data_IF_605165811110
#
_entry.id   IF_605165811110
#
_cell.length_a   1.000
_cell.length_b   1.000
_cell.length_c   1.000
_cell.angle_alpha   90.00
_cell.angle_beta   90.00
_cell.angle_gamma   90.00
#
_symmetry.space_group_name_H-M   'P 1'
#
loop_
_entity.id
_entity.type
_entity.pdbx_description
1 polymer ?
#
# COMPACT_ATOMS: atom_id res chain seq x y z
N UNK A 1 -25.29 -8.09 -3.11
CA UNK A 1 -23.78 -7.91 -4.20
C UNK A 1 -24.54 -7.41 -5.50
N UNK A 2 -23.50 -6.38 -5.94
CA UNK A 2 -23.98 -5.21 -7.41
C UNK A 2 -23.01 -5.69 -7.86
N UNK A 3 -23.13 -5.83 -9.16
CA UNK A 3 -22.49 -5.84 -10.38
C UNK A 3 -21.95 -4.86 -11.26
N UNK A 4 -20.65 -4.68 -11.30
CA UNK A 4 -19.50 -3.62 -11.27
C UNK A 4 -19.90 -3.15 -13.15
N UNK A 5 -20.17 -3.97 -13.70
CA UNK A 5 -20.77 -3.75 -15.13
C UNK A 5 -21.87 -2.89 -15.56
N UNK A 6 -22.65 -3.74 -15.19
CA UNK A 6 -24.31 -3.80 -15.83
C UNK A 6 -25.00 -2.82 -14.27
N UNK A 7 -24.49 -2.88 -13.08
CA UNK A 7 -25.34 -1.71 -12.00
C UNK A 7 -26.30 -2.93 -11.51
N UNK A 8 -26.69 -4.18 -12.46
CA UNK A 8 -27.84 -5.14 -11.34
C UNK A 8 -27.47 -6.00 -10.22
N UNK A 9 -28.18 -6.52 -9.17
CA UNK A 9 -27.99 -6.77 -7.91
C UNK A 9 -27.63 -8.57 -8.98
N UNK A 10 -27.13 -9.23 -7.66
CA UNK A 10 -27.01 -10.79 -7.86
C UNK A 10 -26.15 -11.18 -8.17
N UNK A 11 -25.24 -11.18 -8.97
CA UNK A 11 -23.84 -11.08 -9.46
C UNK A 11 -22.52 -10.56 -9.61
N UNK A 12 -21.46 -10.94 -9.54
CA UNK A 12 -20.19 -9.95 -9.63
C UNK A 12 -19.58 -10.03 -10.85
N UNK A 13 -19.00 -8.92 -11.44
CA UNK A 13 -18.69 -8.36 -12.95
C UNK A 13 -18.13 -9.61 -13.63
N UNK A 14 -17.58 -10.52 -12.96
CA UNK A 14 -17.05 -11.48 -13.51
C UNK A 14 -17.56 -12.59 -13.84
N UNK A 15 -19.04 -12.50 -13.71
CA UNK A 15 -19.93 -13.38 -13.92
C UNK A 15 -20.98 -12.82 -14.58
N UNK A 16 -21.06 -11.65 -14.98
CA UNK A 16 -21.48 -10.61 -16.43
C UNK A 16 -21.51 -10.99 -17.10
N UNK A 17 -23.06 -11.72 -18.04
CA UNK A 17 -22.91 -11.54 -19.41
C UNK A 17 -23.38 -10.33 -20.60
N UNK A 18 -23.52 -9.52 -19.68
CA UNK A 18 -23.36 -8.09 -20.80
C UNK A 18 -22.10 -7.82 -21.39
N UNK A 19 -22.19 -7.33 -22.61
CA UNK A 19 -20.94 -6.49 -22.95
C UNK A 19 -19.98 -6.04 -21.81
N UNK A 20 -18.76 -6.08 -22.04
CA UNK A 20 -17.84 -5.53 -20.96
C UNK A 20 -17.75 -3.87 -21.38
N UNK A 21 -18.41 -2.84 -20.08
CA UNK A 21 -18.02 -1.56 -21.12
C UNK A 21 -16.53 -1.34 -21.16
N UNK A 22 -16.21 -0.98 -22.27
CA UNK A 22 -14.89 -0.32 -22.78
C UNK A 22 -14.41 1.08 -22.05
N UNK A 23 -13.30 0.32 -21.18
CA UNK A 23 -12.64 1.25 -20.36
C UNK A 23 -11.83 2.37 -21.12
N UNK A 24 -12.72 3.46 -22.07
CA UNK A 24 -12.28 4.87 -22.07
C UNK A 24 -11.75 4.90 -21.24
N UNK A 25 -10.68 5.50 -20.85
CA UNK A 25 -10.19 6.17 -19.28
C UNK A 25 -9.80 5.42 -18.61
N UNK A 26 -8.74 4.42 -18.75
CA UNK A 26 -8.16 3.94 -17.56
C UNK A 26 -7.25 5.26 -16.92
N UNK A 27 -7.37 6.17 -17.01
CA UNK A 27 -7.06 7.13 -15.70
C UNK A 27 -6.52 6.34 -14.44
N UNK A 28 -5.55 6.11 -14.33
CA UNK A 28 -4.97 5.48 -13.15
C UNK A 28 -5.06 6.57 -11.67
N UNK A 29 -6.00 6.46 -10.83
CA UNK A 29 -6.22 7.31 -9.87
C UNK A 29 -4.62 7.74 -9.97
N UNK A 30 -3.77 8.69 -9.81
CA UNK A 30 -2.45 8.96 -9.38
C UNK A 30 -3.12 9.63 -8.17
N UNK A 31 -2.63 9.19 -7.26
CA UNK A 31 -2.52 9.39 -5.84
C UNK A 31 -1.76 10.22 -6.03
N UNK A 32 -2.19 11.66 -6.02
CA UNK A 32 -1.00 12.82 -5.22
C UNK A 32 -0.20 12.76 -4.31
N UNK A 33 1.13 12.62 -4.80
CA UNK A 33 1.82 12.35 -3.89
C UNK A 33 1.81 13.28 -2.52
N UNK A 34 1.09 12.96 -1.26
CA UNK A 34 1.40 13.82 -0.51
C UNK A 34 2.79 13.61 0.22
N UNK A 35 3.83 14.77 -0.93
CA UNK A 35 5.29 14.80 -0.43
C UNK A 35 5.17 15.15 1.06
N UNK A 36 4.96 14.02 2.31
CA UNK A 36 5.62 14.34 3.78
C UNK A 36 7.19 14.66 3.05
N UNK A 37 7.49 15.40 2.91
CA UNK A 37 9.39 15.79 2.97
C UNK A 37 9.64 15.29 4.06
N UNK A 38 9.99 14.02 4.47
CA UNK A 38 10.63 13.55 5.42
C UNK A 38 12.32 13.72 5.43
N UNK A 39 12.77 15.04 5.80
CA UNK A 39 13.78 15.43 6.05
C UNK A 39 14.83 14.86 6.93
N UNK A 40 15.11 13.53 6.67
CA UNK A 40 16.03 12.76 7.54
C UNK A 40 17.42 13.17 7.04
N UNK A 41 17.97 14.41 7.43
CA UNK A 41 19.48 14.38 7.43
C UNK A 41 20.12 13.96 8.22
N UNK A 42 20.43 12.29 8.38
CA UNK A 42 21.50 11.99 8.87
C UNK A 42 22.92 12.15 7.77
N UNK A 43 24.02 13.07 7.92
CA UNK A 43 25.44 12.36 7.97
C UNK A 43 25.97 11.57 8.75
N UNK A 44 26.00 10.68 9.01
CA UNK A 44 26.83 9.73 9.71
C UNK A 44 27.31 8.28 8.89
N UNK A 45 28.45 8.34 8.33
CA UNK A 45 29.26 7.47 7.61
C UNK A 45 29.66 6.19 8.25
N UNK A 46 28.78 5.77 9.23
CA UNK A 46 28.74 4.10 9.90
C UNK A 46 28.06 3.03 9.29
N UNK A 47 28.33 2.20 8.12
CA UNK A 47 27.71 1.02 7.83
C UNK A 47 26.82 0.34 9.34
N UNK A 48 27.38 0.59 10.15
CA UNK A 48 26.48 0.30 11.42
C UNK A 48 25.49 1.10 12.46
N UNK A 49 25.32 2.31 11.73
CA UNK A 49 23.93 2.97 12.57
C UNK A 49 23.10 2.97 12.16
N UNK A 50 22.00 2.85 13.29
CA UNK A 50 20.54 2.63 12.99
C UNK A 50 19.83 3.69 12.85
N UNK A 51 18.83 3.46 11.86
CA UNK A 51 18.00 4.51 11.62
C UNK A 51 16.51 4.08 12.40
N UNK A 52 15.56 5.13 12.77
CA UNK A 52 14.32 4.17 13.41
C UNK A 52 13.40 5.18 12.34
N UNK A 53 12.55 4.33 11.66
CA UNK A 53 11.77 4.91 11.31
C UNK A 53 9.82 4.54 11.91
N UNK A 54 9.66 5.99 12.74
CA UNK A 54 8.31 5.99 13.61
C UNK A 54 6.84 5.91 12.72
N UNK A 55 7.31 5.61 10.93
CA UNK A 55 6.17 5.62 10.39
C UNK A 55 5.57 4.14 10.03
N UNK A 56 6.63 3.04 10.57
CA UNK A 56 6.28 1.36 10.28
C UNK A 56 5.47 1.08 11.36
N UNK A 57 3.94 0.74 11.54
CA UNK A 57 3.16 0.38 12.29
C UNK A 57 3.25 -0.97 12.30
N UNK A 58 3.54 -1.58 11.46
CA UNK A 58 3.76 -2.81 11.20
C UNK A 58 4.76 -3.77 10.75
N UNK A 59 5.71 -4.11 11.27
CA UNK A 59 7.31 -5.10 10.75
C UNK A 59 6.71 -6.16 10.68
N UNK A 60 6.76 -7.51 9.59
CA UNK A 60 6.50 -8.63 9.77
C UNK A 60 7.79 -8.87 9.19
N UNK A 61 8.55 -9.67 10.02
CA UNK A 61 9.48 -10.12 9.74
C UNK A 61 9.52 -12.11 9.95
N UNK A 62 10.37 -12.52 9.00
CA UNK A 62 9.77 -14.23 9.08
C UNK A 62 10.99 -14.57 10.34
N UNK A 63 11.85 -13.78 10.43
CA UNK A 63 12.88 -14.56 11.36
C UNK A 63 12.95 -13.54 12.96
N UNK A 64 12.42 -13.92 13.69
CA UNK A 64 11.91 -13.62 14.97
C UNK A 64 13.18 -13.09 15.75
N UNK A 65 14.14 -14.27 15.51
CA UNK A 65 15.11 -13.53 16.33
C UNK A 65 16.02 -12.31 15.68
N UNK A 66 15.70 -11.43 14.82
CA UNK A 66 16.15 -10.13 14.70
C UNK A 66 15.29 -9.15 14.98
N UNK A 67 14.24 -9.41 15.74
CA UNK A 67 13.10 -8.46 16.95
C UNK A 67 14.07 -8.94 18.15
N UNK A 68 14.11 -7.66 19.18
CA UNK A 68 14.00 -7.29 19.74
C UNK A 68 13.27 -6.58 20.56
N UNK A 69 12.39 -6.83 21.51
CA UNK A 69 10.89 -5.98 22.34
C UNK A 69 11.50 -4.77 23.10
N UNK A 70 11.52 -3.96 22.73
CA UNK A 70 11.79 -2.83 23.51
C UNK A 70 11.53 -3.10 25.31
N UNK A 71 11.99 -3.03 26.16
CA UNK A 71 12.00 -2.80 27.36
C UNK A 71 12.10 -1.52 28.09
N UNK A 72 10.91 -0.70 28.93
CA UNK A 72 11.36 0.83 29.31
C UNK A 72 12.37 0.62 30.21
#
# INVERSE_FOLDING_TARGET
MVCWNCEKPGHMKSECRAPRKDKEGRTANVAMEDTADALLLSVRSSLDDWIVDSGASFHSCSNRDIMESYTA
#
